data_IF_570600848057
#
_entry.id   IF_570600848057
#
_cell.length_a   1.000
_cell.length_b   1.000
_cell.length_c   1.000
_cell.angle_alpha   90.00
_cell.angle_beta   90.00
_cell.angle_gamma   90.00
#
_symmetry.space_group_name_H-M   'P 1'
#
loop_
_entity.id
_entity.type
_entity.pdbx_description
1 polymer ?
#
# COMPACT_ATOMS: atom_id res chain seq x y z
N UNK A 1 -15.27 -15.47 -20.96
CA UNK A 1 -15.32 -16.43 -21.76
C UNK A 1 -13.87 -16.65 -22.34
N UNK A 2 -13.22 -16.04 -23.25
CA UNK A 2 -11.93 -15.74 -23.80
C UNK A 2 -11.00 -16.51 -22.59
N UNK A 3 -10.89 -16.03 -21.38
CA UNK A 3 -9.73 -16.27 -20.20
C UNK A 3 -10.41 -17.25 -20.00
N UNK A 4 -11.48 -17.88 -19.70
CA UNK A 4 -11.81 -19.29 -18.95
C UNK A 4 -11.43 -20.30 -19.99
N UNK A 5 -11.38 -20.27 -21.53
CA UNK A 5 -10.85 -20.68 -22.48
C UNK A 5 -9.31 -21.24 -22.52
N UNK A 6 -8.51 -19.82 -22.81
CA UNK A 6 -7.26 -20.00 -22.97
C UNK A 6 -6.56 -19.94 -21.85
N UNK A 7 -6.57 -20.21 -20.52
CA UNK A 7 -6.16 -19.92 -19.58
C UNK A 7 -4.51 -19.65 -19.61
N UNK A 8 -4.34 -18.76 -20.04
CA UNK A 8 -3.29 -18.29 -19.41
C UNK A 8 -3.13 -17.07 -18.45
N UNK A 9 -1.94 -16.96 -17.48
CA UNK A 9 -1.76 -16.31 -16.20
C UNK A 9 -1.67 -14.20 -16.35
N UNK A 10 -1.56 -14.19 -17.93
CA UNK A 10 -2.17 -12.73 -17.98
C UNK A 10 -2.18 -12.40 -19.23
N UNK A 11 -3.54 -11.46 -19.31
CA UNK A 11 -3.56 -10.54 -18.55
C UNK A 11 -4.41 -10.60 -17.34
N UNK A 12 -4.42 -10.40 -16.03
CA UNK A 12 -5.32 -11.16 -14.95
C UNK A 12 -6.42 -9.64 -15.38
N UNK A 13 -7.65 -9.80 -14.63
CA UNK A 13 -8.51 -9.13 -14.20
C UNK A 13 -9.04 -8.99 -12.61
N UNK A 14 -9.64 -7.01 -13.42
CA UNK A 14 -10.10 -6.89 -12.50
C UNK A 14 -11.97 -7.21 -12.19
N UNK A 15 -12.60 -7.31 -11.26
CA UNK A 15 -14.20 -7.69 -11.53
C UNK A 15 -14.86 -5.96 -10.67
N UNK A 16 -15.06 -5.07 -11.09
CA UNK A 16 -15.98 -4.20 -9.91
C UNK A 16 -17.84 -4.43 -9.82
N UNK A 17 -17.34 -4.71 -8.55
CA UNK A 17 -18.81 -5.33 -8.38
C UNK A 17 -19.46 -4.63 -7.46
N UNK A 18 -21.02 -4.10 -8.39
CA UNK A 18 -21.97 -4.01 -7.72
C UNK A 18 -23.36 -4.74 -7.79
N UNK A 19 -23.93 -4.24 -7.33
CA UNK A 19 -25.33 -5.20 -6.22
C UNK A 19 -26.50 -4.49 -7.83
N UNK A 20 -26.06 -3.52 -8.59
CA UNK A 20 -26.42 -3.78 -10.38
C UNK A 20 -25.58 -4.69 -11.58
N UNK A 21 -25.01 -5.48 -11.05
CA UNK A 21 -24.38 -6.15 -12.32
C UNK A 21 -24.86 -7.31 -12.21
N UNK A 22 -25.42 -7.34 -13.49
CA UNK A 22 -26.23 -8.82 -14.02
C UNK A 22 -25.52 -9.77 -13.76
N UNK A 23 -26.99 -10.99 -13.15
CA UNK A 23 -26.42 -12.03 -12.96
C UNK A 23 -25.76 -12.93 -13.90
N UNK A 24 -25.84 -12.75 -15.51
CA UNK A 24 -25.58 -13.44 -16.56
C UNK A 24 -23.63 -12.97 -16.79
N UNK A 25 -23.56 -11.77 -15.93
CA UNK A 25 -21.60 -11.26 -16.41
C UNK A 25 -21.28 -12.32 -14.43
N UNK A 26 -21.78 -12.24 -13.64
CA UNK A 26 -21.67 -12.69 -13.03
C UNK A 26 -21.22 -14.40 -12.95
N UNK A 27 -21.89 -14.79 -13.28
CA UNK A 27 -21.58 -16.06 -13.84
C UNK A 27 -20.28 -16.77 -14.59
N UNK A 28 -19.95 -15.92 -15.44
CA UNK A 28 -18.73 -15.54 -16.30
C UNK A 28 -17.39 -15.19 -15.10
N UNK A 29 -18.04 -14.17 -14.38
CA UNK A 29 -17.01 -14.38 -13.42
C UNK A 29 -16.60 -15.26 -12.83
N UNK A 30 -17.65 -15.97 -12.18
CA UNK A 30 -17.59 -17.15 -11.18
C UNK A 30 -16.56 -18.32 -12.29
N UNK A 31 -17.41 -18.67 -13.46
CA UNK A 31 -16.89 -19.47 -14.05
C UNK A 31 -15.06 -19.33 -14.17
N UNK A 32 -14.75 -18.21 -14.61
CA UNK A 32 -13.14 -17.96 -14.14
C UNK A 32 -12.78 -18.62 -13.12
N UNK A 33 -13.38 -17.93 -11.71
CA UNK A 33 -13.10 -18.01 -10.11
C UNK A 33 -12.97 -19.89 -9.97
N UNK A 34 -13.84 -20.59 -10.05
CA UNK A 34 -14.03 -22.23 -10.18
C UNK A 34 -12.72 -22.35 -10.64
N UNK A 35 -12.54 -22.35 -11.69
CA UNK A 35 -11.41 -22.78 -12.56
C UNK A 35 -10.10 -22.87 -12.10
N UNK A 36 -10.28 -21.64 -10.65
CA UNK A 36 -9.13 -21.94 -10.44
C UNK A 36 -7.58 -21.38 -10.88
N UNK A 37 -8.47 -19.90 -11.94
CA UNK A 37 -7.16 -19.17 -12.33
C UNK A 37 -6.93 -18.02 -11.16
N UNK A 38 -7.93 -17.54 -10.31
CA UNK A 38 -7.49 -16.77 -9.36
C UNK A 38 -7.82 -15.34 -9.40
N UNK A 39 -8.68 -15.21 -10.73
CA UNK A 39 -8.94 -13.78 -11.11
C UNK A 39 -10.20 -14.67 -11.88
N UNK A 40 -11.31 -13.40 -12.08
CA UNK A 40 -11.24 -12.02 -11.69
C UNK A 40 -11.13 -11.30 -10.07
N UNK A 41 -10.46 -10.92 -9.79
CA UNK A 41 -10.11 -10.39 -8.38
C UNK A 41 -11.48 -9.13 -7.77
N UNK A 42 -12.26 -9.75 -7.14
CA UNK A 42 -13.40 -9.01 -6.72
C UNK A 42 -13.20 -7.17 -6.13
N UNK A 43 -13.76 -6.45 -6.58
CA UNK A 43 -13.39 -5.04 -5.75
C UNK A 43 -15.03 -4.38 -5.54
N UNK A 44 -14.59 -4.23 -4.72
CA UNK A 44 -16.37 -2.76 -4.23
C UNK A 44 -16.09 -1.49 -5.49
N UNK A 45 -17.33 -2.02 -5.40
CA UNK A 45 -17.68 -0.57 -7.01
C UNK A 45 -18.04 0.86 -6.08
N UNK A 46 -18.72 0.95 -5.19
CA UNK A 46 -19.06 1.83 -4.93
C UNK A 46 -18.38 2.76 -3.91
N UNK A 47 -17.69 1.97 -2.79
CA UNK A 47 -15.86 2.57 -2.31
C UNK A 47 -15.13 3.13 -3.21
N UNK A 48 -14.45 2.50 -4.53
CA UNK A 48 -13.93 3.28 -6.01
C UNK A 48 -14.48 4.57 -6.10
N UNK A 49 -15.96 4.47 -6.43
CA UNK A 49 -16.69 5.74 -6.88
C UNK A 49 -16.02 6.31 -5.61
N UNK A 50 -16.73 6.42 -4.55
CA UNK A 50 -16.27 7.49 -3.82
C UNK A 50 -15.03 7.93 -3.21
N UNK A 51 -14.15 7.24 -3.49
CA UNK A 51 -12.69 7.19 -3.71
C UNK A 51 -12.57 8.23 -4.55
N UNK A 52 -12.92 8.04 -5.88
CA UNK A 52 -12.49 9.20 -7.42
C UNK A 52 -13.24 10.69 -6.66
N UNK A 53 -14.45 10.74 -5.92
CA UNK A 53 -14.97 11.96 -5.75
C UNK A 53 -14.31 12.64 -4.81
N UNK A 54 -13.64 11.68 -3.52
CA UNK A 54 -12.70 12.35 -2.47
C UNK A 54 -11.76 12.96 -3.01
N UNK A 55 -11.21 12.51 -4.21
CA UNK A 55 -9.32 12.94 -4.67
C UNK A 55 -9.66 13.66 -5.49
N UNK A 56 -10.88 14.42 -6.28
CA UNK A 56 -11.63 15.27 -7.20
C UNK A 56 -11.21 16.57 -6.36
N UNK A 57 -11.68 16.58 -5.22
CA UNK A 57 -11.90 17.63 -4.24
C UNK A 57 -11.03 18.41 -3.95
N UNK A 58 -9.84 17.78 -4.59
CA UNK A 58 -8.25 17.74 -4.23
C UNK A 58 -7.61 18.37 -5.63
N UNK A 59 -7.98 18.68 -6.71
CA UNK A 59 -7.72 19.41 -7.69
C UNK A 59 -7.23 20.35 -7.84
N UNK A 60 -5.70 20.67 -8.08
CA UNK A 60 -4.88 21.77 -8.49
C UNK A 60 -5.73 23.07 -9.15
N UNK A 61 -6.12 22.43 -10.45
CA UNK A 61 -6.86 23.25 -11.24
C UNK A 61 -8.61 22.94 -11.35
N UNK A 62 -8.96 22.50 -10.11
CA UNK A 62 -10.67 22.80 -9.75
C UNK A 62 -11.14 21.74 -11.59
N UNK A 63 -10.36 21.09 -12.01
CA UNK A 63 -11.14 19.73 -13.19
C UNK A 63 -10.89 18.35 -12.54
N UNK A 64 -11.07 18.55 -11.47
CA UNK A 64 -11.34 16.80 -10.91
C UNK A 64 -12.08 16.25 -11.81
N UNK A 65 -12.16 14.70 -11.28
CA UNK A 65 -13.28 13.32 -11.51
C UNK A 65 -14.75 14.58 -11.60
N UNK A 66 -15.96 14.31 -12.09
CA UNK A 66 -17.23 14.96 -11.95
C UNK A 66 -17.72 13.82 -11.22
N UNK A 67 -19.12 14.36 -11.11
CA UNK A 67 -19.82 13.24 -9.96
C UNK A 67 -19.65 11.82 -11.30
N UNK A 68 -20.35 12.30 -12.06
CA UNK A 68 -20.08 11.48 -13.63
C UNK A 68 -19.13 10.14 -13.85
N UNK A 69 -17.82 11.02 -14.18
CA UNK A 69 -16.85 10.43 -14.21
C UNK A 69 -16.14 9.99 -13.44
N UNK A 70 -16.41 10.00 -12.10
CA UNK A 70 -16.11 8.95 -10.82
C UNK A 70 -16.30 7.74 -10.80
N UNK A 71 -17.41 7.26 -11.54
CA UNK A 71 -17.65 6.10 -12.37
C UNK A 71 -16.96 5.50 -13.11
N UNK A 72 -15.86 6.31 -13.94
CA UNK A 72 -14.91 5.94 -14.94
C UNK A 72 -13.60 5.23 -14.63
N UNK A 73 -13.55 4.54 -13.18
CA UNK A 73 -12.42 4.34 -12.53
C UNK A 73 -12.23 2.81 -13.04
N UNK A 74 -10.36 2.38 -13.21
CA UNK A 74 -10.25 1.16 -13.61
C UNK A 74 -9.02 1.07 -11.97
N UNK A 75 -8.43 -0.38 -12.01
CA UNK A 75 -7.10 -0.08 -10.80
C UNK A 75 -6.33 0.02 -12.17
N UNK A 76 -5.20 0.78 -11.52
CA UNK A 76 -3.93 1.50 -12.20
C UNK A 76 -2.98 0.04 -12.29
N UNK A 77 -2.69 -0.59 -10.99
CA UNK A 77 -1.90 -2.39 -10.81
C UNK A 77 -2.93 -3.20 -10.14
N UNK A 78 -2.92 -3.40 -9.18
CA UNK A 78 -3.01 -4.62 -9.08
C UNK A 78 -4.29 -4.23 -7.91
N UNK A 79 -4.23 -3.11 -7.20
CA UNK A 79 -5.20 -2.62 -5.96
C UNK A 79 -5.79 -1.58 -5.83
N UNK A 80 -4.92 -0.60 -6.24
CA UNK A 80 -5.50 0.87 -6.17
C UNK A 80 -6.81 1.35 -7.56
N UNK A 81 -7.77 2.17 -7.05
CA UNK A 81 -8.55 2.47 -7.69
C UNK A 81 -7.85 4.00 -8.75
N UNK A 82 -7.90 4.12 -10.29
CA UNK A 82 -7.47 5.45 -10.75
C UNK A 82 -8.54 6.05 -12.39
N UNK A 83 -9.13 6.89 -12.51
CA UNK A 83 -9.56 7.17 -13.41
C UNK A 83 -9.15 6.71 -14.81
N UNK A 84 -10.26 6.04 -15.50
CA UNK A 84 -9.67 5.83 -17.30
C UNK A 84 -10.72 6.98 -17.96
N UNK A 85 -10.15 6.98 -19.30
CA UNK A 85 -11.03 7.99 -20.08
C UNK A 85 -9.76 8.54 -21.32
N UNK A 86 -10.75 9.68 -21.69
CA UNK A 86 -9.95 10.42 -22.42
C UNK A 86 -8.92 11.44 -22.06
N UNK A 87 -9.19 11.79 -20.56
CA UNK A 87 -8.20 12.65 -19.25
C UNK A 87 -8.41 12.27 -18.26
N UNK A 88 -7.81 13.09 -17.22
CA UNK A 88 -7.71 12.91 -16.05
C UNK A 88 -6.89 11.48 -14.94
N UNK A 89 -6.44 10.70 -16.56
CA UNK A 89 -6.01 9.36 -16.34
C UNK A 89 -4.38 9.68 -15.44
N UNK A 90 -4.03 8.66 -14.86
CA UNK A 90 -2.77 8.85 -13.94
C UNK A 90 -1.72 8.39 -14.68
N UNK A 91 -0.80 9.18 -15.11
CA UNK A 91 0.63 9.34 -16.54
C UNK A 91 1.42 8.67 -15.81
N UNK A 92 2.25 8.30 -14.32
CA UNK A 92 3.13 7.95 -13.76
C UNK A 92 3.06 7.35 -12.55
N UNK A 93 3.92 6.81 -12.24
CA UNK A 93 3.42 5.94 -10.70
C UNK A 93 4.38 6.85 -9.63
N UNK A 94 5.11 7.44 -10.16
CA UNK A 94 5.25 8.88 -8.95
C UNK A 94 3.93 9.57 -8.79
N UNK A 95 3.02 9.54 -9.31
CA UNK A 95 1.57 10.36 -8.44
C UNK A 95 1.31 9.16 -7.35
N UNK A 96 1.39 7.98 -7.92
CA UNK A 96 0.75 6.68 -6.67
C UNK A 96 1.43 5.62 -7.07
N UNK A 97 2.00 4.66 -5.86
CA UNK A 97 2.38 3.68 -5.93
C UNK A 97 3.88 3.64 -5.19
N UNK A 98 4.49 2.43 -5.20
CA UNK A 98 5.48 1.91 -4.18
C UNK A 98 5.47 1.18 -2.96
N UNK A 99 5.69 0.24 -2.45
CA UNK A 99 5.45 0.26 -1.01
C UNK A 99 6.67 0.51 0.09
N UNK A 100 5.89 0.06 1.40
CA UNK A 100 6.74 0.29 2.69
C UNK A 100 6.13 -1.36 3.13
N UNK A 101 7.17 -0.96 4.73
CA UNK A 101 7.20 -2.67 4.77
C UNK A 101 7.23 -2.71 6.68
N UNK A 102 5.79 -2.19 7.35
CA UNK A 102 5.48 -2.22 8.37
C UNK A 102 6.33 -3.20 9.30
N UNK A 103 6.58 -4.79 9.13
CA UNK A 103 7.06 -5.67 9.63
C UNK A 103 8.49 -5.84 9.82
N UNK A 104 9.61 -4.86 9.18
CA UNK A 104 10.40 -4.73 9.20
C UNK A 104 10.84 -3.21 10.13
N UNK A 105 9.84 -2.14 9.73
CA UNK A 105 9.83 -1.18 10.68
C UNK A 105 9.70 -1.33 12.45
N UNK A 106 9.08 -2.52 12.46
CA UNK A 106 8.54 -3.03 13.33
C UNK A 106 9.96 -3.87 14.33
N UNK A 107 10.47 -4.28 13.76
CA UNK A 107 11.53 -5.30 14.08
C UNK A 107 12.91 -4.42 14.02
N UNK A 108 12.97 -3.15 13.54
CA UNK A 108 14.12 -1.83 13.75
C UNK A 108 13.56 -0.87 15.32
N UNK A 109 12.41 -1.18 15.31
CA UNK A 109 11.83 -0.30 16.14
C UNK A 109 12.31 -0.73 17.68
N UNK A 110 12.33 -2.46 17.75
CA UNK A 110 12.70 -2.83 18.94
C UNK A 110 14.09 -3.20 18.97
N UNK A 111 14.66 -2.41 18.14
CA UNK A 111 16.34 -2.37 17.90
C UNK A 111 16.92 -0.96 17.72
N UNK A 112 16.33 0.32 18.01
CA UNK A 112 17.04 1.62 18.42
C UNK A 112 16.62 1.65 17.03
N UNK A 113 16.16 1.46 15.53
CA UNK A 113 16.30 1.61 14.45
C UNK A 113 17.40 0.96 13.85
N UNK A 114 18.31 0.21 14.07
CA UNK A 114 19.08 -0.70 13.75
C UNK A 114 18.46 -2.08 13.32
N UNK A 115 18.63 -2.49 12.11
CA UNK A 115 18.69 -3.75 11.44
C UNK A 115 19.44 -4.83 11.43
N UNK A 116 19.30 -5.94 12.25
CA UNK A 116 20.36 -6.41 13.25
C UNK A 116 20.53 -7.80 11.77
N UNK A 117 19.13 -7.80 11.68
CA UNK A 117 18.54 -9.37 10.58
C UNK A 117 18.94 -9.19 9.47
N UNK A 118 19.19 -8.65 8.62
CA UNK A 118 19.25 -8.59 7.03
C UNK A 118 19.99 -7.81 6.97
N UNK A 119 20.32 -6.43 7.12
CA UNK A 119 21.04 -5.32 6.69
C UNK A 119 22.30 -4.88 7.61
N UNK A 120 22.40 -5.16 8.68
CA UNK A 120 23.59 -5.16 9.97
C UNK A 120 24.19 -3.62 9.32
N UNK A 121 23.38 -2.75 9.48
CA UNK A 121 23.09 -1.23 9.33
C UNK A 121 21.72 -0.73 10.27
N UNK A 122 22.50 0.96 10.46
CA UNK A 122 21.06 1.42 10.89
C UNK A 122 20.48 1.66 10.20
N UNK A 123 19.20 1.38 9.79
CA UNK A 123 17.66 1.53 8.95
C UNK A 123 16.72 2.80 8.57
N UNK A 124 16.84 3.06 10.47
CA UNK A 124 15.92 4.36 10.48
C UNK A 124 16.95 5.23 11.35
N UNK A 125 15.51 5.98 11.98
CA UNK A 125 16.25 6.54 13.26
C UNK A 125 16.46 5.94 14.52
N UNK A 126 17.10 6.65 15.22
CA UNK A 126 17.13 6.03 16.89
C UNK A 126 15.81 6.41 17.26
N UNK A 127 15.43 5.82 17.58
CA UNK A 127 13.79 5.87 18.42
C UNK A 127 13.76 5.44 19.86
N UNK A 128 15.27 4.96 19.98
CA UNK A 128 15.09 4.83 22.01
C UNK A 128 15.23 2.74 21.97
N UNK A 129 16.42 3.01 22.80
CA UNK A 129 16.60 1.41 23.35
C UNK A 129 15.09 0.75 23.80
N UNK A 130 14.27 -0.33 23.33
CA UNK A 130 13.20 -0.94 23.72
C UNK A 130 13.03 -1.30 25.31
N UNK A 131 14.01 -1.55 25.59
CA UNK A 131 14.02 -1.86 27.22
C UNK A 131 14.02 -0.70 27.97
N UNK A 132 13.66 0.99 27.50
CA UNK A 132 13.30 1.54 28.01
C UNK A 132 12.16 2.07 27.69
N UNK A 133 11.12 1.74 26.87
CA UNK A 133 9.54 1.58 26.90
C UNK A 133 8.88 0.83 27.84
N UNK A 134 8.79 1.39 28.40
CA UNK A 134 8.03 1.53 30.01
C UNK A 134 6.55 1.23 29.66
N UNK A 135 5.68 1.59 28.87
CA UNK A 135 4.31 1.13 28.61
C UNK A 135 4.39 0.94 26.59
N UNK A 136 3.43 0.24 26.83
CA UNK A 136 2.95 -0.29 24.67
C UNK A 136 3.10 1.22 24.55
N UNK A 137 2.37 2.18 24.65
CA UNK A 137 1.90 3.38 24.05
C UNK A 137 3.81 3.98 23.35
N UNK A 138 4.99 3.65 24.47
CA UNK A 138 6.09 4.34 24.58
C UNK A 138 6.71 3.41 22.67
N UNK A 139 6.66 1.95 22.74
CA UNK A 139 6.64 1.28 21.39
C UNK A 139 6.00 1.47 20.53
N UNK A 140 4.77 2.14 20.50
CA UNK A 140 3.83 2.56 19.30
C UNK A 140 4.29 3.37 18.62
N UNK A 141 4.66 4.51 20.22
CA UNK A 141 4.91 5.80 19.27
C UNK A 141 6.68 6.00 18.93
N UNK A 142 7.57 5.23 18.90
CA UNK A 142 8.89 4.68 18.11
C UNK A 142 8.31 3.75 17.13
N UNK A 143 7.42 2.83 17.06
CA UNK A 143 7.19 2.54 15.96
C UNK A 143 6.35 3.52 14.79
N UNK A 144 5.60 4.49 15.39
CA UNK A 144 5.22 5.61 14.95
C UNK A 144 6.40 6.77 14.08
N UNK A 145 7.46 6.55 14.94
CA UNK A 145 8.48 7.56 14.44
C UNK A 145 8.98 6.72 13.15
N UNK A 146 9.52 5.69 13.13
CA UNK A 146 10.24 4.68 12.43
C UNK A 146 9.21 4.67 10.59
N UNK A 147 8.03 4.90 11.34
CA UNK A 147 6.95 4.96 9.85
C UNK A 147 6.67 6.27 9.34
N UNK A 148 6.77 7.20 10.33
CA UNK A 148 6.98 8.28 9.85
C UNK A 148 8.45 8.95 8.69
N UNK A 149 9.42 8.07 9.74
CA UNK A 149 10.04 8.86 8.50
C UNK A 149 10.49 7.87 7.66
N UNK A 150 10.05 6.88 7.42
CA UNK A 150 10.25 6.09 6.14
C UNK A 150 9.00 6.39 4.97
N UNK A 151 8.13 6.60 5.62
CA UNK A 151 6.40 7.35 4.54
C UNK A 151 7.53 8.71 4.06
N UNK A 152 7.52 9.53 4.93
CA UNK A 152 7.98 10.68 4.28
C UNK A 152 9.43 10.84 3.07
N UNK A 153 10.52 9.84 3.22
CA UNK A 153 11.19 9.97 2.19
C UNK A 153 10.49 9.01 0.70
N UNK A 154 9.40 8.15 1.07
CA UNK A 154 8.82 7.26 0.34
C UNK A 154 7.99 8.33 -0.82
N UNK A 155 7.75 9.53 -0.16
CA UNK A 155 6.81 10.08 -1.31
C UNK A 155 7.60 11.33 -1.14
N UNK A 156 8.49 11.91 -0.68
CA UNK A 156 9.30 12.79 -1.20
C UNK A 156 10.44 12.70 -2.35
N UNK A 157 10.48 11.11 -2.51
CA UNK A 157 11.40 10.05 -3.75
C UNK A 157 10.68 10.35 -5.18
N UNK A 158 9.31 10.35 -5.05
CA UNK A 158 8.49 10.14 -5.87
C UNK A 158 8.23 11.64 -6.50
N UNK A 159 7.87 12.58 -5.59
CA UNK A 159 7.68 13.79 -5.72
C UNK A 159 8.75 14.30 -6.50
N UNK A 160 10.13 14.17 -6.15
CA UNK A 160 11.50 14.92 -7.01
C UNK A 160 11.35 13.80 -8.45
N UNK A 161 11.23 12.61 -8.52
CA UNK A 161 11.06 11.86 -9.69
C UNK A 161 9.92 12.43 -10.39
N UNK A 162 8.87 13.39 -9.97
CA UNK A 162 7.14 13.76 -10.56
C UNK A 162 7.98 15.00 -11.20
N UNK A 163 9.12 15.37 -10.64
CA UNK A 163 9.97 16.98 -11.02
C UNK A 163 10.83 16.56 -12.22
N UNK A 164 11.64 15.70 -11.96
CA UNK A 164 12.43 15.38 -13.04
C UNK A 164 11.76 14.74 -14.22
N UNK A 165 11.19 13.80 -14.53
CA UNK A 165 10.06 12.93 -15.56
C UNK A 165 9.96 14.77 -16.29
N UNK A 166 8.38 15.57 -15.81
CA UNK A 166 8.19 16.36 -16.40
C UNK A 166 9.24 17.45 -17.43
N UNK A 167 10.60 17.34 -16.99
CA UNK A 167 11.36 18.40 -17.55
C UNK A 167 12.57 17.66 -18.53
N UNK A 168 12.59 16.23 -18.02
CA UNK A 168 13.64 15.46 -19.10
C UNK A 168 13.26 14.15 -19.75
N UNK A 169 11.75 13.86 -19.42
CA UNK A 169 11.40 12.43 -19.80
C UNK A 169 10.00 12.92 -20.24
N UNK A 170 9.91 14.05 -20.99
CA UNK A 170 8.08 14.28 -21.55
C UNK A 170 8.29 12.98 -22.77
N UNK A 171 6.72 12.96 -22.54
CA UNK A 171 6.04 11.99 -23.31
C UNK A 171 5.17 12.29 -24.18
N UNK A 172 5.76 12.93 -25.00
CA UNK A 172 4.71 13.29 -26.30
C UNK A 172 3.88 12.77 -26.83
N UNK A 173 3.68 11.58 -27.17
CA UNK A 173 2.59 10.58 -27.72
C UNK A 173 1.73 10.19 -26.30
N UNK A 174 2.06 10.17 -25.12
CA UNK A 174 0.23 10.27 -23.98
C UNK A 174 -0.13 11.61 -23.99
N UNK A 175 0.87 12.61 -24.08
CA UNK A 175 0.29 14.01 -24.13
C UNK A 175 -0.64 13.84 -25.11
N UNK A 176 -0.33 14.02 -26.43
CA UNK A 176 -1.10 14.07 -27.95
C UNK A 176 -2.30 13.48 -27.81
N UNK A 177 -2.47 12.10 -26.99
CA UNK A 177 -4.12 11.69 -26.43
C UNK A 177 -4.50 11.88 -25.34
N UNK A 178 -4.49 12.45 -24.63
CA UNK A 178 -4.49 13.29 -23.09
C UNK A 178 -5.57 14.66 -23.97
N UNK A 179 -6.67 14.54 -23.72
CA UNK A 179 -7.58 15.44 -23.94
C UNK A 179 -6.95 17.18 -23.60
N UNK A 180 -6.45 17.01 -22.50
CA UNK A 180 -5.84 18.34 -20.84
C UNK A 180 -5.05 18.54 -21.54
N UNK A 181 -3.81 17.41 -21.57
CA UNK A 181 -2.25 17.88 -22.03
C UNK A 181 -2.93 18.61 -23.89
N UNK A 182 -3.46 17.96 -24.70
CA UNK A 182 -3.64 18.61 -25.82
C UNK A 182 -3.53 19.97 -25.72
N UNK A 183 -5.34 20.35 -25.17
CA UNK A 183 -5.63 21.56 -24.77
C UNK A 183 -4.66 22.70 -24.34
N UNK A 184 -3.83 22.47 -23.23
CA UNK A 184 -3.28 22.99 -22.06
C UNK A 184 -1.57 23.13 -22.98
N UNK A 185 -1.54 22.28 -23.84
CA UNK A 185 0.11 22.01 -24.50
C UNK A 185 1.01 22.08 -23.58
N UNK A 186 0.33 20.71 -22.54
CA UNK A 186 1.38 20.38 -21.54
C UNK A 186 1.81 18.58 -21.46
N UNK A 187 3.09 18.85 -20.96
CA UNK A 187 3.28 17.57 -20.99
C UNK A 187 2.52 16.56 -19.96
N UNK A 188 2.54 15.41 -20.10
CA UNK A 188 1.36 14.43 -19.62
C UNK A 188 1.83 14.50 -17.91
N UNK A 189 3.24 14.35 -17.65
CA UNK A 189 3.73 14.22 -15.91
C UNK A 189 3.90 15.35 -15.97
N UNK A 190 3.63 16.57 -16.12
CA UNK A 190 3.23 17.80 -15.95
C UNK A 190 1.87 18.23 -15.48
N UNK A 191 0.87 18.06 -16.17
CA UNK A 191 -0.57 18.29 -15.81
C UNK A 191 -1.09 16.99 -15.17
N UNK A 192 -1.42 17.47 -13.54
CA UNK A 192 -2.22 16.26 -12.78
C UNK A 192 -3.81 16.88 -12.82
N UNK A 193 -4.73 16.38 -12.93
CA UNK A 193 -5.66 17.18 -12.75
C UNK A 193 -7.11 16.28 -12.17
N UNK A 194 -6.42 15.06 -11.32
CA UNK A 194 -7.02 14.01 -11.01
C UNK A 194 -5.97 13.88 -10.02
N UNK A 195 -5.52 14.42 -8.52
CA UNK A 195 -4.92 13.48 -8.18
C UNK A 195 -5.41 12.00 -7.80
N UNK A 196 -4.44 10.90 -7.59
CA UNK A 196 -4.44 9.92 -6.89
C UNK A 196 -3.24 9.67 -6.42
N UNK A 197 -3.20 9.86 -5.34
CA UNK A 197 -1.69 9.64 -4.04
C UNK A 197 -1.88 8.36 -3.40
N UNK A 198 -1.26 7.26 -3.75
CA UNK A 198 -1.06 6.11 -3.06
C UNK A 198 0.33 5.64 -2.81
N UNK A 199 0.08 4.91 -1.39
CA UNK A 199 1.71 3.92 -1.06
C UNK A 199 1.09 2.61 -0.66
N UNK A 200 1.85 1.44 -0.84
CA UNK A 200 1.40 -0.15 -0.31
C UNK A 200 2.03 -0.23 1.32
N UNK A 201 1.47 -0.46 2.09
CA UNK A 201 1.86 -1.09 3.06
C UNK A 201 1.97 -2.58 2.85
N UNK A 202 2.98 -3.31 3.18
CA UNK A 202 2.97 -4.35 2.45
C UNK A 202 3.99 -5.29 3.71
N UNK A 203 2.85 -6.42 4.21
CA UNK A 203 3.49 -6.89 5.78
C UNK A 203 2.86 -6.42 7.11
N UNK A 204 1.97 -5.82 6.96
CA UNK A 204 1.09 -4.87 8.10
C UNK A 204 0.73 -6.03 8.94
N UNK A 205 0.07 -7.05 8.58
CA UNK A 205 -0.30 -7.97 9.12
C UNK A 205 -0.01 -8.76 10.50
N UNK A 206 1.97 -8.64 9.80
CA UNK A 206 3.14 -9.29 10.68
C UNK A 206 3.17 -8.50 12.03
N UNK A 207 3.61 -6.77 11.33
CA UNK A 207 3.16 -5.91 12.73
C UNK A 207 2.10 -6.06 13.36
N UNK A 208 1.03 -5.81 12.81
CA UNK A 208 -0.21 -5.97 13.60
C UNK A 208 -0.14 -6.62 14.89
N UNK A 209 -0.19 -7.96 14.36
CA UNK A 209 -0.10 -9.07 15.03
C UNK A 209 1.00 -9.04 16.05
N UNK A 210 2.04 -9.22 15.50
CA UNK A 210 3.17 -8.73 16.84
C UNK A 210 3.22 -7.74 17.92
N UNK A 211 2.46 -6.63 17.48
CA UNK A 211 2.02 -5.49 18.60
C UNK A 211 0.86 -6.10 19.56
N UNK A 212 0.05 -6.80 18.85
CA UNK A 212 -1.13 -7.46 19.63
C UNK A 212 -0.42 -8.52 20.83
N UNK A 213 0.41 -9.13 20.67
CA UNK A 213 1.50 -10.50 20.89
C UNK A 213 2.27 -9.60 22.04
N UNK A 214 2.94 -8.63 21.67
CA UNK A 214 3.67 -7.95 22.52
C UNK A 214 2.99 -7.32 23.95
N UNK A 215 1.88 -6.51 23.29
CA UNK A 215 0.97 -5.62 24.20
C UNK A 215 0.16 -6.55 25.10
N UNK A 216 0.34 -7.68 25.10
CA UNK A 216 -0.29 -8.84 25.70
C UNK A 216 0.65 -9.27 26.94
N UNK A 217 1.32 -10.21 25.88
CA UNK A 217 2.27 -11.03 26.71
C UNK A 217 3.93 -10.39 27.82
N UNK A 218 3.99 -8.92 27.18
CA UNK A 218 4.86 -7.79 27.81
C UNK A 218 4.34 -6.57 28.66
N UNK A 219 3.58 -6.34 27.81
CA UNK A 219 2.71 -4.95 28.84
C UNK A 219 1.96 -5.93 29.77
N UNK A 220 0.67 -6.05 29.28
CA UNK A 220 -0.60 -6.83 30.33
C UNK A 220 -0.70 -7.85 31.26
N UNK A 221 0.05 -9.11 30.81
CA UNK A 221 0.43 -9.83 31.87
C UNK A 221 1.53 -10.24 32.03
N UNK A 222 2.39 -9.63 31.80
CA UNK A 222 3.98 -9.42 31.83
C UNK A 222 4.86 -10.47 32.69
N UNK A 223 4.16 -11.92 31.71
CA UNK A 223 4.57 -13.04 31.45
C UNK A 223 6.33 -13.09 30.91
N UNK A 224 6.48 -11.98 30.10
CA UNK A 224 7.69 -11.83 29.60
C UNK A 224 8.46 -10.25 29.44
N UNK A 225 9.79 -10.49 29.69
CA UNK A 225 10.30 -8.69 29.90
C UNK A 225 10.61 -8.35 28.20
N UNK A 226 10.64 -7.06 28.03
CA UNK A 226 11.27 -6.73 26.48
C UNK A 226 12.61 -7.33 26.36
N UNK A 227 13.59 -7.20 27.59
CA UNK A 227 15.22 -7.71 27.30
C UNK A 227 14.71 -9.33 26.57
N UNK A 228 13.64 -10.41 27.49
CA UNK A 228 13.90 -11.31 27.33
C UNK A 228 13.23 -12.05 25.76
N UNK A 229 12.18 -11.10 25.65
CA UNK A 229 12.07 -11.68 24.14
C UNK A 229 12.66 -10.70 23.10
N UNK A 230 13.40 -9.68 23.48
CA UNK A 230 14.33 -9.26 22.28
C UNK A 230 15.62 -10.09 22.13
N UNK A 231 16.01 -10.84 23.37
CA UNK A 231 16.83 -11.66 22.81
C UNK A 231 16.81 -13.39 22.36
N UNK A 232 15.27 -13.76 22.84
CA UNK A 232 14.70 -14.74 22.08
C UNK A 232 14.74 -14.55 20.36
N UNK A 233 14.13 -13.09 20.64
CA UNK A 233 14.51 -12.81 18.44
C UNK A 233 15.92 -12.65 18.07
N UNK A 234 16.50 -12.34 18.73
CA UNK A 234 18.27 -12.56 18.26
C UNK A 234 18.40 -13.77 18.35
N UNK A 235 18.08 -14.93 19.13
CA UNK A 235 18.33 -16.16 18.57
C UNK A 235 18.08 -17.12 17.54
N UNK A 236 16.88 -16.12 16.81
CA UNK A 236 15.89 -16.58 16.17
C UNK A 236 14.85 -17.86 16.86
N UNK A 237 14.60 -17.54 18.07
CA UNK A 237 13.86 -18.62 19.14
C UNK A 237 14.44 -20.19 19.41
N UNK A 238 15.52 -20.03 19.24
CA UNK A 238 16.86 -21.10 19.17
C UNK A 238 16.86 -21.31 21.05
N UNK A 239 16.27 -22.47 21.32
CA UNK A 239 16.32 -22.20 22.96
C UNK A 239 14.62 -21.42 23.80
N UNK A 240 14.25 -21.22 23.03
CA UNK A 240 12.87 -20.08 23.29
C UNK A 240 11.55 -20.45 22.93
N UNK A 241 11.23 -21.90 22.76
CA UNK A 241 10.47 -22.54 21.58
C UNK A 241 8.96 -22.44 22.50
N UNK A 242 9.21 -22.53 23.86
CA UNK A 242 7.98 -22.47 24.87
C UNK A 242 7.44 -21.06 24.17
N UNK A 243 8.44 -19.90 24.42
CA UNK A 243 8.02 -18.31 24.67
C UNK A 243 7.42 -17.86 22.83
N UNK A 244 7.98 -19.19 22.13
CA UNK A 244 7.73 -18.62 20.75
C UNK A 244 6.38 -19.18 20.53
N UNK A 245 5.63 -20.22 21.03
CA UNK A 245 4.76 -21.11 21.12
C UNK A 245 3.72 -20.18 21.45
N UNK A 246 3.82 -19.27 23.00
CA UNK A 246 3.12 -18.56 23.12
C UNK A 246 3.28 -16.85 22.26
N UNK A 247 4.27 -16.21 21.90
CA UNK A 247 4.01 -15.37 21.15
C UNK A 247 2.41 -15.40 19.77
N UNK A 248 3.32 -17.04 19.75
CA UNK A 248 1.98 -17.86 18.34
C UNK A 248 0.57 -17.89 18.72
N UNK A 249 0.33 -18.40 19.36
CA UNK A 249 -0.95 -18.86 20.44
C UNK A 249 -1.72 -17.45 20.73
N UNK A 250 -1.33 -16.31 20.36
CA UNK A 250 -2.05 -14.90 20.64
C UNK A 250 -3.09 -14.84 19.83
N UNK A 251 -3.68 -13.50 19.90
CA UNK A 251 -5.29 -13.64 18.87
C UNK A 251 -5.15 -12.55 18.16
#
# INVERSE_FOLDING_TARGET
EATKNIRTTEPSIVFRYSMANRVKTLRWVFECIRDGLGYPSIKNDDIGIEQMKMYSGFSQNANGATEEEAHAWVNVLCMSPGLHGRRKTQKTRAEGGGALFPAKLLEITLNNGYDWSYADMQLGPETGDPNGFETFEDLWEAFRQQYAYAISLCVRAKDVQRFIEQRFLQMPFVSAIDDGCMELGMDSTALSEQPNGWHNPITSIVAANSLVAIRKLVYEEKKYTMQQMVDALHANWEGYEEMRQDFKNQP
#
